data_IF_495440648876
#
_entry.id   IF_495440648876
#
_cell.length_a   1.000
_cell.length_b   1.000
_cell.length_c   1.000
_cell.angle_alpha   90.00
_cell.angle_beta   90.00
_cell.angle_gamma   90.00
#
_symmetry.space_group_name_H-M   'P 1'
#
loop_
_entity.id
_entity.type
_entity.pdbx_description
1 polymer ?
#
# COMPACT_ATOMS: atom_id res chain seq x y z
N UNK A 1 9.91 1.82 -6.85
CA UNK A 1 9.87 0.40 -5.84
C UNK A 1 10.61 1.70 -4.24
N UNK A 2 10.45 1.48 -3.44
CA UNK A 2 11.22 2.17 -2.32
C UNK A 2 11.76 0.88 -1.07
N UNK A 3 12.57 1.10 -0.64
CA UNK A 3 13.49 0.23 0.51
C UNK A 3 12.20 0.90 1.89
N UNK A 4 12.55 0.20 2.49
CA UNK A 4 11.60 0.29 4.00
C UNK A 4 12.49 2.01 4.54
N UNK A 5 13.63 2.12 4.43
CA UNK A 5 14.32 3.46 4.85
C UNK A 5 13.43 4.52 3.77
N UNK A 6 13.60 4.29 2.67
CA UNK A 6 12.96 5.28 1.54
C UNK A 6 11.49 5.94 1.96
N UNK A 7 10.68 4.83 2.21
CA UNK A 7 9.22 4.78 2.12
C UNK A 7 9.30 5.50 4.18
N UNK A 8 9.44 5.33 5.18
CA UNK A 8 9.89 6.14 6.33
C UNK A 8 10.07 7.59 6.20
N UNK A 9 11.26 7.49 5.40
CA UNK A 9 11.50 9.22 5.20
C UNK A 9 9.89 10.09 4.25
N UNK A 10 9.81 8.99 3.05
CA UNK A 10 8.67 9.37 2.41
C UNK A 10 7.68 10.23 3.71
N UNK A 11 7.28 8.71 4.16
CA UNK A 11 5.91 8.84 4.98
C UNK A 11 5.93 10.17 6.02
N UNK A 12 7.22 10.56 6.41
CA UNK A 12 7.81 11.35 7.30
C UNK A 12 7.17 12.95 6.71
N UNK A 13 7.75 13.12 5.51
CA UNK A 13 8.11 14.57 4.54
C UNK A 13 6.84 14.19 3.69
N UNK A 14 6.11 13.58 3.18
CA UNK A 14 4.46 13.94 2.30
C UNK A 14 3.49 14.11 2.47
N UNK A 15 2.66 15.34 2.52
CA UNK A 15 1.96 15.59 3.31
C UNK A 15 0.80 14.78 2.79
N UNK A 16 0.57 14.54 0.91
CA UNK A 16 0.13 14.20 0.34
C UNK A 16 0.34 12.46 0.19
N UNK A 17 0.89 11.73 0.90
CA UNK A 17 0.75 10.38 1.30
C UNK A 17 -0.06 9.55 1.98
N UNK A 18 -0.37 8.57 0.61
CA UNK A 18 -1.93 7.23 1.73
C UNK A 18 -0.63 6.04 1.47
N UNK A 19 -0.82 5.41 2.55
CA UNK A 19 -0.51 4.22 2.91
C UNK A 19 -1.58 3.25 2.35
N UNK A 20 -1.11 2.18 1.73
CA UNK A 20 -2.14 1.07 1.08
C UNK A 20 -1.56 -0.57 1.17
N UNK A 21 -2.38 -1.12 2.26
CA UNK A 21 -2.01 -2.56 2.36
C UNK A 21 -3.24 -2.88 1.28
N UNK A 22 -2.68 -4.12 0.58
CA UNK A 22 -3.73 -4.58 -0.34
C UNK A 22 -3.33 -6.08 -0.14
N UNK A 23 -3.14 -6.66 0.86
CA UNK A 23 -3.40 -7.87 1.72
C UNK A 23 -4.61 -8.27 2.10
N UNK A 24 -5.08 -9.19 3.03
CA UNK A 24 -5.81 -9.85 3.52
C UNK A 24 -6.22 -9.09 4.67
N UNK A 25 -7.47 -9.07 4.75
CA UNK A 25 -8.05 -8.81 6.65
C UNK A 25 -7.40 -9.52 7.68
N UNK A 26 -7.34 -11.06 7.26
CA UNK A 26 -6.55 -11.84 8.52
C UNK A 26 -5.10 -11.24 8.62
N UNK A 27 -4.35 -11.03 7.37
CA UNK A 27 -2.93 -10.85 7.52
C UNK A 27 -2.65 -9.15 7.94
N UNK A 28 -3.60 -8.03 7.45
CA UNK A 28 -4.13 -6.85 8.61
C UNK A 28 -4.04 -6.85 10.17
N UNK A 29 -4.88 -7.87 10.25
CA UNK A 29 -5.21 -7.75 11.98
C UNK A 29 -3.78 -8.23 12.81
N UNK A 30 -3.15 -9.70 11.74
CA UNK A 30 -2.29 -9.83 12.68
C UNK A 30 -1.25 -8.70 13.13
N UNK A 31 -0.73 -7.67 11.78
CA UNK A 31 0.11 -6.90 11.89
C UNK A 31 -0.22 -6.10 10.61
N UNK A 32 0.41 -4.68 10.94
CA UNK A 32 -0.08 -3.92 9.58
C UNK A 32 0.98 -2.44 10.20
N UNK A 33 1.40 -1.34 9.04
CA UNK A 33 2.17 -0.16 9.45
C UNK A 33 0.69 0.29 9.48
N UNK A 34 1.33 1.43 10.67
CA UNK A 34 0.60 2.86 11.58
C UNK A 34 0.35 3.23 10.30
N UNK A 35 -1.37 3.24 10.50
CA UNK A 35 -2.14 4.56 9.40
C UNK A 35 -2.22 3.60 7.60
N UNK A 36 -1.95 3.09 8.03
CA UNK A 36 -2.23 2.36 6.41
C UNK A 36 -3.76 2.13 6.33
N UNK A 37 -4.51 1.90 5.08
CA UNK A 37 -5.84 1.52 4.58
C UNK A 37 -5.63 0.24 3.88
N UNK A 38 -6.94 -0.72 4.46
CA UNK A 38 -7.21 -1.74 3.98
C UNK A 38 -7.64 -1.75 2.73
N UNK A 39 -6.72 -2.44 1.48
CA UNK A 39 -7.94 -3.02 0.42
C UNK A 39 -7.51 -3.87 -0.32
N UNK A 40 -7.77 -5.25 0.12
CA UNK A 40 -7.70 -7.13 -0.20
C UNK A 40 -7.83 -7.13 -1.48
N UNK A 41 -6.56 -6.88 -2.36
CA UNK A 41 -6.68 -7.43 -3.89
C UNK A 41 -7.23 -8.58 -4.26
N UNK A 42 -6.82 -9.84 -3.25
CA UNK A 42 -8.04 -10.93 -3.51
C UNK A 42 -9.58 -11.07 -3.49
N UNK A 43 -9.79 -9.61 -3.52
CA UNK A 43 -11.50 -9.65 -3.06
C UNK A 43 -11.67 -8.36 -4.21
N UNK A 44 -11.71 -8.58 -5.85
CA UNK A 44 -11.46 -8.00 -6.59
C UNK A 44 -12.94 -6.92 -6.77
N UNK A 45 -13.56 -7.48 -6.06
CA UNK A 45 -15.31 -6.37 -6.04
C UNK A 45 -14.87 -4.91 -5.28
N UNK A 46 -13.98 -5.36 -4.01
CA UNK A 46 -14.05 -4.80 -2.83
C UNK A 46 -12.71 -4.03 -3.50
N UNK A 47 -12.00 -4.40 -3.83
CA UNK A 47 -10.30 -3.61 -4.30
C UNK A 47 -10.84 -2.37 -5.20
N UNK A 48 -11.85 -3.21 -6.38
CA UNK A 48 -11.85 -1.78 -7.11
C UNK A 48 -13.48 -0.97 -7.21
N UNK A 49 -14.23 -1.37 -5.80
CA UNK A 49 -15.28 -0.05 -5.06
C UNK A 49 -14.63 0.91 -4.01
N UNK A 50 -13.64 0.08 -3.61
CA UNK A 50 -12.31 0.95 -2.87
C UNK A 50 -11.53 1.98 -3.79
N UNK A 51 -10.75 1.73 -4.65
CA UNK A 51 -10.56 2.54 -5.64
C UNK A 51 -11.17 3.65 -6.16
N UNK A 52 -12.04 3.68 -6.24
CA UNK A 52 -13.44 4.64 -6.97
C UNK A 52 -13.27 6.08 -5.64
N UNK A 53 -12.95 5.09 -4.34
CA UNK A 53 -13.11 6.66 -3.46
C UNK A 53 -12.02 7.26 -3.30
N UNK A 54 -10.94 6.62 -3.88
CA UNK A 54 -9.57 7.25 -3.26
C UNK A 54 -9.30 8.48 -4.53
N UNK A 55 -8.90 9.35 -3.51
CA UNK A 55 -8.40 10.80 -4.74
C UNK A 55 -7.04 10.43 -5.12
N UNK A 56 -7.21 10.23 -6.83
CA UNK A 56 -5.82 9.89 -7.92
C UNK A 56 -5.03 11.00 -7.77
N UNK A 57 -4.89 11.82 -7.16
CA UNK A 57 -4.02 12.84 -7.07
C UNK A 57 -2.69 12.84 -5.84
N UNK A 58 -3.01 12.18 -4.42
CA UNK A 58 -2.36 11.81 -4.14
C UNK A 58 -1.26 10.84 -3.99
N UNK A 59 -0.01 10.77 -3.62
CA UNK A 59 0.88 9.54 -3.69
C UNK A 59 0.48 8.34 -2.90
N UNK A 60 0.64 6.93 -3.21
CA UNK A 60 0.19 6.30 -3.04
C UNK A 60 0.98 5.24 -2.54
N UNK A 61 1.94 4.85 -1.30
CA UNK A 61 2.63 3.90 -1.09
C UNK A 61 1.99 2.40 -0.94
N UNK A 62 2.18 1.39 -1.67
CA UNK A 62 1.48 0.28 -1.70
C UNK A 62 2.58 -0.66 -1.10
N UNK A 63 1.59 -1.76 -0.05
CA UNK A 63 2.77 -2.59 0.39
C UNK A 63 1.84 -4.00 0.09
N UNK A 64 2.22 -5.24 0.67
CA UNK A 64 1.73 -6.48 1.10
C UNK A 64 2.67 -7.23 1.28
N UNK A 65 2.29 -8.47 1.70
CA UNK A 65 3.67 -9.09 2.68
C UNK A 65 5.10 -9.44 1.68
N UNK A 66 5.51 -9.37 0.77
CA UNK A 66 6.53 -9.96 -0.05
C UNK A 66 6.36 -9.19 -1.18
N UNK A 67 5.69 -8.10 -1.75
CA UNK A 67 6.37 -7.25 -2.77
C UNK A 67 5.08 -7.76 -4.22
N UNK A 68 4.60 -8.73 -4.01
CA UNK A 68 3.99 -9.42 -5.27
C UNK A 68 2.50 -8.93 -5.31
N UNK A 69 1.78 -9.06 -4.68
CA UNK A 69 0.34 -8.42 -4.72
C UNK A 69 0.48 -6.93 -4.68
N UNK A 70 1.26 -6.31 -4.01
CA UNK A 70 1.37 -4.81 -4.30
C UNK A 70 1.88 -4.24 -5.78
N UNK A 71 2.80 -5.30 -6.29
CA UNK A 71 3.05 -4.63 -7.99
C UNK A 71 1.72 -4.79 -8.46
N UNK A 72 1.04 -6.19 -8.47
CA UNK A 72 0.13 -6.12 -9.32
C UNK A 72 -1.16 -4.80 -8.93
N UNK A 73 -1.46 -4.93 -7.41
CA UNK A 73 -2.16 -3.43 -6.94
C UNK A 73 -1.83 -2.10 -7.94
N UNK A 74 -0.23 -1.87 -7.83
CA UNK A 74 0.19 -0.56 -8.55
C UNK A 74 -0.34 -1.02 -10.60
N UNK A 75 -0.52 -1.64 -10.69
CA UNK A 75 -0.05 -1.86 -12.67
C UNK A 75 -1.98 -1.47 -12.24
N UNK A 76 -2.86 -2.35 -11.99
CA UNK A 76 -4.22 -2.25 -11.93
C UNK A 76 -4.65 -0.40 -11.56
N UNK A 77 -4.12 -0.22 -10.34
CA UNK A 77 -3.93 1.75 -10.12
C UNK A 77 -4.01 2.10 -11.04
N UNK A 78 -2.63 1.61 -11.98
CA UNK A 78 -2.14 2.69 -12.90
C UNK A 78 -3.11 2.50 -14.02
N UNK A 79 -4.03 1.69 -14.57
CA UNK A 79 -5.03 1.38 -15.21
C UNK A 79 -6.49 2.22 -15.14
N UNK A 80 -6.74 2.56 -13.99
CA UNK A 80 -7.79 3.83 -13.54
C UNK A 80 -7.07 5.14 -13.08
N UNK A 81 -5.88 5.37 -13.45
CA UNK A 81 -5.53 7.16 -13.51
C UNK A 81 -5.00 7.28 -12.48
N UNK A 82 -4.25 6.35 -11.69
CA UNK A 82 -3.45 6.72 -10.59
C UNK A 82 -2.26 6.61 -11.07
N UNK A 83 -1.66 8.25 -11.00
CA UNK A 83 -0.03 8.67 -11.28
C UNK A 83 0.88 8.33 -10.66
N UNK A 84 0.64 8.20 -9.22
CA UNK A 84 1.68 8.19 -8.30
C UNK A 84 1.90 7.48 -7.47
N UNK A 85 2.49 6.21 -7.61
CA UNK A 85 2.51 4.83 -7.47
C UNK A 85 4.10 4.51 -7.02
N UNK A 86 3.94 3.73 -5.54
CA UNK A 86 4.99 3.57 -5.11
C UNK A 86 5.37 1.94 -4.45
N UNK A 87 5.56 1.12 -4.82
CA UNK A 87 5.40 -0.10 -4.33
C UNK A 87 7.08 -0.30 -2.90
N UNK A 88 6.48 -0.90 -1.89
CA UNK A 88 7.28 -1.20 -0.78
C UNK A 88 8.19 -2.22 -0.71
N UNK A 89 9.17 -2.15 -1.59
CA UNK A 89 10.67 -3.87 -2.01
C UNK A 89 9.82 -4.64 -0.69
N UNK A 90 9.72 -5.94 -0.61
CA UNK A 90 10.04 -7.07 0.49
C UNK A 90 8.87 -7.20 1.36
N UNK A 91 7.67 -5.80 0.80
CA UNK A 91 6.18 -5.76 1.51
C UNK A 91 7.12 -5.98 3.36
N UNK A 92 5.91 -6.03 4.49
CA UNK A 92 6.09 -5.72 5.45
C UNK A 92 6.96 -6.88 5.71
N UNK A 93 7.26 -7.97 5.20
CA UNK A 93 8.16 -9.12 5.77
C UNK A 93 9.34 -8.65 5.73
N UNK A 94 9.52 -7.48 5.29
CA UNK A 94 11.33 -6.94 5.13
C UNK A 94 10.78 -5.60 6.16
N UNK A 95 10.29 -4.92 6.33
CA UNK A 95 9.21 -3.73 7.00
C UNK A 95 10.23 -3.12 8.41
N UNK A 96 11.65 -2.34 8.58
CA UNK A 96 11.99 -2.22 9.59
C UNK A 96 11.50 -1.26 10.83
N UNK A 97 10.73 -0.19 10.25
CA UNK A 97 9.65 0.28 10.74
C UNK A 97 8.48 0.06 12.07
N UNK A 98 8.01 1.08 12.40
CA UNK A 98 6.84 0.80 13.58
C UNK A 98 6.10 -0.09 12.96
N UNK A 99 5.23 -1.25 13.31
CA UNK A 99 4.01 -2.23 12.70
C UNK A 99 3.30 -2.29 14.40
N UNK A 100 1.75 -2.18 14.15
CA UNK A 100 0.89 -2.32 14.71
C UNK A 100 0.83 -3.73 15.08
N UNK A 101 1.21 -4.58 16.60
CA UNK A 101 1.29 -5.65 17.04
C UNK A 101 2.48 -6.07 16.73
#
# INVERSE_FOLDING_TARGET
NLTSNELIDKLDNDQNAFLLDVRSEEEYEESNIPNSKLLNIRDPQSFMDGLQDLDKSKNYYVYCHSGVRSVQACQIMKTFGFNNLYNLLGGISEWTGQKNK
#
